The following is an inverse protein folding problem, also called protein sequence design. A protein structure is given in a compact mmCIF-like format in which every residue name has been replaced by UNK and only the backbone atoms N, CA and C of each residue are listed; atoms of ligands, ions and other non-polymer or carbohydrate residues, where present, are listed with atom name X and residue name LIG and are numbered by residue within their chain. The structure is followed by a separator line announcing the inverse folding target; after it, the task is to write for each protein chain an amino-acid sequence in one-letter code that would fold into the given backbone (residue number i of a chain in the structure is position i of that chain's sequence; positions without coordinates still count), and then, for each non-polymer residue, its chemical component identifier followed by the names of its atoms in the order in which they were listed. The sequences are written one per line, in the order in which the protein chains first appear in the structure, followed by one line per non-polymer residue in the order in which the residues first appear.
data_IF_331221260342
#
_entry.id   IF_331221260342
#
_cell.length_a   1.000
_cell.length_b   1.000
_cell.length_c   1.000
_cell.angle_alpha   90.00
_cell.angle_beta   90.00
_cell.angle_gamma   90.00
#
_symmetry.space_group_name_H-M   'P 1'
#
loop_
_entity.id
_entity.type
_entity.pdbx_description
1 polymer ?
#
# COMPACT_ATOMS: atom_id res chain seq x y z
N UNK A 1 -5.52 3.68 11.91
CA UNK A 1 -6.35 3.45 13.07
C UNK A 1 -7.29 4.97 14.08
N UNK A 2 -8.32 5.16 13.99
CA UNK A 2 -8.45 6.24 15.05
C UNK A 2 -8.30 6.25 16.63
N UNK A 3 -8.08 7.20 17.30
CA UNK A 3 -8.12 7.42 18.37
C UNK A 3 -8.98 6.55 19.37
N UNK A 4 -9.18 6.32 20.19
CA UNK A 4 -9.85 5.41 20.99
C UNK A 4 -9.92 3.61 20.60
N UNK A 5 -9.47 3.12 19.75
CA UNK A 5 -9.38 2.26 18.99
C UNK A 5 -9.00 1.14 20.72
N UNK A 6 -9.70 0.01 20.85
CA UNK A 6 -9.56 -1.22 21.40
C UNK A 6 -8.43 -1.87 20.75
N UNK A 7 -7.09 -1.52 21.56
CA UNK A 7 -5.95 -2.89 21.06
C UNK A 7 -5.88 -4.03 21.77
N UNK A 8 -6.09 -4.31 22.87
CA UNK A 8 -5.76 -5.14 23.82
C UNK A 8 -5.63 -5.49 25.25
N UNK A 9 -5.80 -6.95 25.81
CA UNK A 9 -6.04 -6.53 27.36
C UNK A 9 -4.65 -7.63 27.77
N UNK A 10 -4.05 -5.77 28.42
CA UNK A 10 -2.15 -6.17 28.77
C UNK A 10 -2.79 -6.78 29.97
N UNK A 11 -3.45 -6.37 30.77
CA UNK A 11 -3.24 -7.15 32.31
C UNK A 11 -3.56 -8.63 32.81
N UNK A 12 -4.62 -8.90 31.68
CA UNK A 12 -5.03 -10.16 31.17
C UNK A 12 -4.31 -11.36 31.13
N UNK A 13 -3.76 -10.75 29.60
CA UNK A 13 -2.41 -11.24 28.78
C UNK A 13 -1.03 -11.62 29.50
N UNK A 14 -0.88 -10.46 30.62
CA UNK A 14 0.32 -10.76 31.16
C UNK A 14 0.07 -11.63 32.75
N UNK A 15 -0.99 -11.95 33.01
CA UNK A 15 -1.37 -12.23 34.16
C UNK A 15 -1.38 -11.45 35.37
N UNK A 16 -1.72 -10.19 35.49
CA UNK A 16 -1.85 -9.46 36.85
C UNK A 16 -3.23 -9.02 36.80
N UNK A 17 -3.13 -9.00 38.09
CA UNK A 17 -4.07 -8.29 38.83
C UNK A 17 -4.71 -7.13 39.13
N UNK A 18 -5.65 -6.50 38.38
CA UNK A 18 -6.07 -4.99 38.32
C UNK A 18 -5.61 -3.86 39.54
N UNK A 19 -5.70 -4.50 40.69
CA UNK A 19 -5.46 -3.33 42.18
C UNK A 19 -4.18 -3.59 41.82
N UNK A 20 -3.01 -4.52 41.51
CA UNK A 20 -1.69 -4.19 41.15
C UNK A 20 -1.46 -2.93 40.39
N UNK A 21 -2.15 -2.75 39.51
CA UNK A 21 -1.83 -1.46 38.48
C UNK A 21 -2.40 -0.02 38.95
N UNK A 22 -3.18 -0.58 40.10
CA UNK A 22 -3.46 1.22 40.89
C UNK A 22 -2.42 1.35 42.47
N UNK A 23 -2.11 0.13 42.65
CA UNK A 23 -1.28 0.58 43.73
C UNK A 23 0.45 0.64 43.63
N UNK A 24 1.00 -0.31 42.67
CA UNK A 24 2.26 -0.27 42.49
C UNK A 24 2.88 0.68 41.21
N UNK A 25 1.71 1.88 40.79
CA UNK A 25 2.46 3.00 39.74
C UNK A 25 2.98 2.44 38.48
N UNK A 26 2.23 2.58 37.30
CA UNK A 26 2.50 1.60 36.06
C UNK A 26 2.88 2.67 35.13
N UNK A 27 3.98 2.55 34.50
CA UNK A 27 4.55 3.82 33.43
C UNK A 27 4.62 2.83 32.04
N UNK A 28 4.29 3.44 30.62
CA UNK A 28 4.29 3.57 29.89
C UNK A 28 4.85 4.17 29.04
N UNK A 29 6.03 3.55 28.26
CA UNK A 29 7.08 4.01 27.63
C UNK A 29 7.09 3.57 26.28
N UNK A 30 6.53 3.85 25.01
CA UNK A 30 6.96 3.81 23.61
C UNK A 30 8.43 4.09 23.00
N UNK A 31 9.20 3.39 22.18
CA UNK A 31 9.68 3.42 21.44
C UNK A 31 9.56 4.50 19.80
N UNK A 32 10.53 5.63 20.51
CA UNK A 32 10.23 6.54 19.34
C UNK A 32 9.79 7.96 19.36
N UNK A 33 9.39 8.56 17.81
CA UNK A 33 8.48 10.06 18.47
C UNK A 33 7.35 9.73 18.67
N UNK A 34 6.63 9.15 18.59
CA UNK A 34 5.04 9.23 19.07
C UNK A 34 4.30 8.58 20.23
N UNK A 35 3.37 8.69 20.79
CA UNK A 35 2.65 8.43 21.83
C UNK A 35 1.14 7.79 21.22
N UNK A 36 1.76 6.62 20.70
CA UNK A 36 0.55 5.88 19.72
C UNK A 36 -0.33 5.38 20.35
N UNK A 37 -0.21 4.60 21.85
CA UNK A 37 -0.99 4.00 22.70
C UNK A 37 -0.92 4.48 24.16
N UNK A 38 -2.15 4.43 24.49
CA UNK A 38 -2.37 4.71 26.12
C UNK A 38 -2.68 3.27 26.87
N UNK A 39 -2.62 3.29 28.24
CA UNK A 39 -2.56 2.05 28.94
C UNK A 39 -3.79 2.42 30.13
N UNK A 40 -5.35 2.23 30.28
CA UNK A 40 -6.48 2.77 30.94
C UNK A 40 -5.76 1.66 32.17
N UNK A 41 -5.43 1.90 33.46
CA UNK A 41 -4.87 1.32 34.52
C UNK A 41 -5.79 1.28 35.29
N UNK A 42 -6.97 1.32 35.63
CA UNK A 42 -8.25 0.60 36.11
C UNK A 42 -8.65 -0.62 35.14
N UNK A 43 -8.82 -0.64 34.10
CA UNK A 43 -9.12 -1.92 33.27
C UNK A 43 -7.89 -2.67 32.74
N UNK A 44 -7.00 -2.32 32.63
CA UNK A 44 -5.91 -3.01 31.95
C UNK A 44 -5.43 -2.65 30.27
N UNK A 45 -6.95 -2.06 29.88
CA UNK A 45 -7.01 -1.88 28.27
C UNK A 45 -5.82 -1.12 27.77
N UNK A 46 -5.14 -1.56 26.52
CA UNK A 46 -4.65 -0.77 25.98
C UNK A 46 -5.71 -0.34 24.67
N UNK A 47 -5.41 1.08 24.26
CA UNK A 47 -5.97 1.80 23.31
C UNK A 47 -5.58 2.54 22.62
N UNK A 48 -5.31 3.04 20.84
CA UNK A 48 -4.85 4.12 20.67
C UNK A 48 -4.76 5.11 21.15
N UNK A 49 -4.13 6.03 21.34
CA UNK A 49 -4.13 7.60 21.79
C UNK A 49 -3.90 8.83 20.68
N UNK A 50 -2.99 8.03 19.47
CA UNK A 50 -2.93 9.20 18.25
C UNK A 50 -3.42 8.16 17.01
N UNK A 51 -3.40 8.85 16.13
CA UNK A 51 -3.81 8.28 14.60
C UNK A 51 -2.25 7.63 14.26
N UNK A 52 -2.53 6.13 14.07
CA UNK A 52 -1.54 5.01 13.15
C UNK A 52 -1.90 5.11 12.01
N UNK A 53 -0.55 5.43 10.66
CA UNK A 53 -0.90 5.59 9.78
C UNK A 53 0.67 4.49 9.42
N UNK A 54 0.06 3.28 8.51
CA UNK A 54 1.52 2.60 8.68
C UNK A 54 2.32 2.99 7.81
N UNK A 55 1.85 3.41 7.05
CA UNK A 55 3.28 3.82 5.20
C UNK A 55 3.71 5.37 5.69
N UNK A 56 3.22 6.03 6.87
CA UNK A 56 4.02 7.02 7.57
C UNK A 56 5.05 6.26 8.71
N UNK A 57 4.97 5.41 9.16
CA UNK A 57 5.66 4.91 10.28
C UNK A 57 6.52 4.02 9.52
N UNK A 58 6.45 2.75 8.42
CA UNK A 58 6.90 1.88 7.99
C UNK A 58 7.30 1.88 6.67
N UNK A 59 6.98 2.89 5.42
CA UNK A 59 6.69 2.66 4.61
C UNK A 59 6.69 1.50 3.51
N UNK A 60 6.91 0.98 2.83
CA UNK A 60 7.07 -0.49 2.49
C UNK A 60 7.50 -1.71 2.94
N UNK A 61 7.87 -1.82 4.39
CA UNK A 61 8.79 -2.57 5.21
C UNK A 61 6.68 -3.52 5.45
N UNK A 62 7.16 -4.81 4.91
CA UNK A 62 6.22 -5.46 5.64
C UNK A 62 6.50 -5.86 7.05
N UNK A 63 7.55 -5.90 7.58
CA UNK A 63 7.19 -5.88 9.39
C UNK A 63 7.18 -4.61 9.61
N UNK A 64 6.25 -4.32 10.42
CA UNK A 64 5.97 -3.46 11.36
C UNK A 64 5.36 -3.18 12.47
N UNK A 65 6.12 -3.20 13.31
CA UNK A 65 6.09 -3.06 14.97
C UNK A 65 5.92 -1.71 15.57
N UNK A 66 5.29 -1.56 16.35
CA UNK A 66 5.27 -0.80 17.38
C UNK A 66 5.79 -1.18 19.16
N UNK A 67 6.97 -0.70 19.80
CA UNK A 67 7.71 -1.98 20.44
C UNK A 67 7.10 -0.42 21.74
N UNK A 68 6.66 -0.82 22.89
CA UNK A 68 6.48 -0.49 24.15
C UNK A 68 7.12 -1.22 25.22
N UNK A 69 6.98 -0.17 26.22
CA UNK A 69 7.49 -1.16 27.96
C UNK A 69 6.84 -0.50 28.51
N UNK A 70 6.54 -1.69 29.44
CA UNK A 70 5.30 -1.50 30.73
C UNK A 70 6.08 -1.41 32.01
N UNK A 71 6.86 -0.51 32.73
CA UNK A 71 7.26 -0.91 34.32
C UNK A 71 6.14 -0.84 35.17
N UNK A 72 6.27 -1.88 35.56
CA UNK A 72 5.30 -1.71 36.99
C UNK A 72 6.34 -1.71 38.30
N UNK A 73 6.23 -0.22 38.77
CA UNK A 73 7.02 0.15 39.56
C UNK A 73 7.74 -0.65 41.15
N UNK A 74 5.87 -0.63 41.56
CA UNK A 74 6.23 -2.02 42.60
C UNK A 74 7.08 -2.97 42.66
N UNK A 75 7.03 -3.68 41.41
CA UNK A 75 7.51 -5.01 41.20
C UNK A 75 8.95 -4.60 40.32
N UNK A 76 9.23 -3.16 40.32
CA UNK A 76 10.69 -3.33 39.59
C UNK A 76 10.62 -4.58 38.19
N UNK A 77 9.70 -4.45 37.73
CA UNK A 77 9.45 -5.45 36.50
C UNK A 77 9.07 -4.54 35.05
N UNK A 78 9.83 -5.16 34.12
CA UNK A 78 9.61 -4.44 32.49
C UNK A 78 8.72 -5.37 32.09
N UNK A 79 7.69 -4.99 31.24
CA UNK A 79 7.13 -5.97 30.34
C UNK A 79 7.52 -5.35 28.96
N UNK A 80 8.07 -6.55 27.74
CA UNK A 80 8.08 -5.57 26.52
C UNK A 80 6.65 -6.16 25.79
N UNK A 81 6.26 -4.99 25.31
CA UNK A 81 5.34 -5.30 24.30
C UNK A 81 5.69 -4.89 22.63
N UNK A 82 5.32 -6.01 21.87
CA UNK A 82 4.90 -5.31 20.47
C UNK A 82 3.71 -5.54 19.71
N UNK A 83 3.45 -4.75 19.14
CA UNK A 83 2.29 -4.21 18.72
C UNK A 83 2.60 -4.20 16.91
N UNK A 84 1.89 -5.90 16.58
CA UNK A 84 2.00 -5.14 15.01
C UNK A 84 1.33 -4.54 14.11
N UNK A 85 1.37 -3.88 13.04
CA UNK A 85 0.72 -2.74 12.62
C UNK A 85 0.23 -3.11 11.32
N UNK A 86 -0.85 -3.63 11.15
CA UNK A 86 -1.57 -4.67 10.00
C UNK A 86 -1.96 -3.44 8.82
N UNK A 87 -2.24 -3.79 7.64
CA UNK A 87 -1.68 -2.59 6.50
C UNK A 87 -3.45 -3.00 6.16
N UNK A 88 -4.40 -2.38 5.52
CA UNK A 88 -5.23 -1.82 5.13
C UNK A 88 -5.35 -1.02 3.87
N UNK A 89 -6.13 -2.01 2.90
CA UNK A 89 -6.28 -0.74 1.56
C UNK A 89 -6.63 0.67 1.14
N UNK A 90 -5.84 1.53 2.12
CA UNK A 90 -6.59 2.72 2.06
C UNK A 90 -5.78 3.35 1.12
N UNK A 91 -4.52 3.31 0.38
CA UNK A 91 -4.44 4.42 -0.90
C UNK A 91 -4.80 4.00 -2.02
N UNK A 92 -4.60 4.37 -2.76
CA UNK A 92 -4.55 3.91 -4.73
C UNK A 92 -3.61 3.88 -5.31
N UNK A 93 -3.86 3.00 -6.32
CA UNK A 93 -2.98 2.93 -7.67
C UNK A 93 -2.67 4.64 -8.26
N UNK A 94 -1.38 4.91 -8.10
CA UNK A 94 -0.88 6.10 -8.98
C UNK A 94 -0.45 6.48 -10.19
N UNK A 95 -0.18 6.70 -11.00
CA UNK A 95 0.82 7.15 -12.14
C UNK A 95 1.37 8.29 -11.92
N UNK A 96 2.86 8.43 -12.14
CA UNK A 96 3.73 9.84 -12.23
C UNK A 96 2.72 10.53 -12.91
N UNK A 97 2.24 10.61 -14.06
CA UNK A 97 1.94 10.66 -15.27
C UNK A 97 0.38 10.87 -15.77
N UNK A 98 -0.43 11.92 -15.61
CA UNK A 98 -1.95 11.88 -15.96
C UNK A 98 -2.22 10.98 -17.49
N UNK A 99 -0.99 11.67 -18.61
CA UNK A 99 -1.40 10.99 -19.89
C UNK A 99 0.32 11.34 -20.00
N UNK A 100 0.56 10.17 -21.06
CA UNK A 100 1.95 10.04 -21.51
C UNK A 100 2.04 9.87 -23.08
N UNK A 101 3.40 10.25 -24.05
CA UNK A 101 3.10 10.02 -25.44
C UNK A 101 3.84 8.63 -25.92
N UNK A 102 3.28 7.92 -26.28
CA UNK A 102 4.24 7.19 -26.97
C UNK A 102 4.48 7.15 -28.68
N UNK A 103 5.87 6.52 -29.41
CA UNK A 103 5.68 7.17 -30.71
C UNK A 103 5.79 5.34 -31.65
N UNK A 104 5.12 5.34 -31.99
CA UNK A 104 5.40 4.06 -32.70
C UNK A 104 5.11 4.31 -34.41
N UNK A 105 6.33 3.80 -35.00
CA UNK A 105 6.52 3.90 -36.58
C UNK A 105 4.99 3.39 -37.20
N UNK A 106 4.50 3.90 -38.24
CA UNK A 106 3.54 2.80 -38.91
C UNK A 106 4.32 1.47 -39.61
N UNK A 107 4.99 1.27 -39.99
CA UNK A 107 6.03 0.37 -40.55
C UNK A 107 6.11 -0.98 -39.01
N UNK A 108 6.07 -0.30 -38.10
CA UNK A 108 5.97 -1.42 -36.74
C UNK A 108 5.29 -2.43 -36.82
N UNK A 109 6.41 -3.72 -36.33
CA UNK A 109 5.79 -4.97 -36.88
C UNK A 109 4.83 -5.30 -36.17
N UNK A 110 3.58 -6.44 -36.48
CA UNK A 110 2.82 -6.63 -35.08
C UNK A 110 3.81 -7.60 -34.31
N UNK A 111 3.43 -7.43 -33.19
CA UNK A 111 3.87 -7.69 -31.89
C UNK A 111 5.33 -6.95 -31.07
N UNK A 112 5.35 -5.93 -31.83
CA UNK A 112 5.86 -4.93 -31.07
C UNK A 112 5.17 -4.48 -29.90
N UNK A 113 6.25 -4.18 -28.77
CA UNK A 113 6.17 -4.31 -27.44
C UNK A 113 6.71 -2.39 -27.25
N UNK A 114 5.85 -2.29 -26.12
CA UNK A 114 6.38 -0.58 -25.60
C UNK A 114 6.16 -0.74 -24.17
N UNK A 115 6.90 -0.83 -23.36
CA UNK A 115 6.83 -0.95 -21.85
C UNK A 115 6.20 0.48 -21.41
N UNK A 116 5.23 0.30 -20.65
CA UNK A 116 4.44 1.68 -20.01
C UNK A 116 5.09 1.92 -18.67
N UNK A 117 4.50 3.09 -18.19
CA UNK A 117 5.08 3.61 -17.09
C UNK A 117 3.89 2.83 -15.80
N UNK A 118 4.73 2.42 -14.67
CA UNK A 118 4.34 1.83 -13.41
C UNK A 118 3.67 2.60 -12.48
N UNK A 119 1.96 2.06 -12.15
CA UNK A 119 1.21 2.88 -11.01
C UNK A 119 2.17 2.39 -9.75
N UNK A 120 2.43 3.38 -8.80
CA UNK A 120 2.76 3.06 -7.41
C UNK A 120 1.49 3.80 -6.48
N UNK A 121 1.55 1.93 -5.74
CA UNK A 121 0.58 2.27 -4.54
C UNK A 121 1.81 1.87 -3.08
N UNK A 122 1.40 2.79 -1.96
CA UNK A 122 2.21 2.81 -1.16
C UNK A 122 1.89 1.80 0.06
N UNK A 123 0.41 1.01 -0.20
CA UNK A 123 0.40 -0.23 0.62
C UNK A 123 1.32 -1.38 0.25
N UNK A 124 1.16 -2.48 0.72
CA UNK A 124 2.03 -3.72 0.64
C UNK A 124 1.44 -4.98 0.35
N UNK A 125 1.96 -6.02 0.12
CA UNK A 125 1.65 -7.55 -0.30
C UNK A 125 0.70 -7.57 -1.19
N UNK A 126 -0.88 -7.62 -0.86
CA UNK A 126 -1.90 -7.70 -1.80
C UNK A 126 -2.37 -6.23 -1.69
N UNK A 127 -2.50 -5.32 -0.76
CA UNK A 127 -2.95 -4.15 -1.29
C UNK A 127 -2.36 -3.15 -2.28
N UNK A 128 -0.96 -3.67 -2.62
CA UNK A 128 -0.59 -2.73 -3.81
C UNK A 128 -0.83 -3.12 -4.86
N UNK A 129 0.05 -2.88 -6.44
CA UNK A 129 -0.41 -2.79 -7.12
C UNK A 129 -0.45 -4.60 -7.99
N UNK A 130 -2.13 -5.11 -8.30
CA UNK A 130 -1.52 -6.23 -8.47
C UNK A 130 -1.87 -6.79 -10.10
N UNK A 131 -2.46 -5.85 -11.13
CA UNK A 131 -2.71 -6.37 -12.30
C UNK A 131 -2.62 -4.82 -12.96
N UNK A 132 -2.84 -4.47 -14.08
CA UNK A 132 -3.16 -3.72 -15.41
C UNK A 132 -4.21 -4.06 -16.36
N UNK A 133 -5.21 -3.24 -16.74
CA UNK A 133 -6.12 -3.36 -17.52
C UNK A 133 -5.55 -1.99 -18.89
N UNK A 134 -6.26 -2.65 -19.94
CA UNK A 134 -6.20 -1.09 -21.31
C UNK A 134 -7.36 -1.16 -21.15
N UNK A 135 -8.42 -0.04 -22.17
CA UNK A 135 -9.40 0.31 -22.50
C UNK A 135 -9.26 -0.39 -23.88
N UNK A 136 -10.93 -0.89 -24.41
CA UNK A 136 -11.14 -1.64 -25.52
C UNK A 136 -10.45 -0.66 -26.46
N UNK A 137 -9.90 -1.26 -27.81
CA UNK A 137 -9.20 -1.09 -29.14
C UNK A 137 -9.09 -1.73 -29.56
N UNK A 138 -8.69 -1.89 -31.38
CA UNK A 138 -8.80 -2.60 -32.36
C UNK A 138 -6.99 -2.56 -32.49
N UNK A 139 -6.35 -2.23 -32.37
CA UNK A 139 -4.63 -1.80 -32.64
C UNK A 139 -3.66 -2.44 -31.51
N UNK A 140 -3.64 -2.52 -30.51
CA UNK A 140 -3.11 -2.66 -29.13
C UNK A 140 -3.90 -3.88 -28.69
N UNK A 141 -2.98 -4.88 -27.42
CA UNK A 141 -3.50 -5.35 -26.50
C UNK A 141 -2.41 -4.97 -25.47
N UNK A 142 -2.60 -6.00 -24.15
CA UNK A 142 -1.74 -5.58 -23.25
C UNK A 142 -1.00 -6.77 -22.91
N UNK A 143 0.27 -6.53 -22.04
CA UNK A 143 0.71 -8.23 -21.55
C UNK A 143 1.08 -7.54 -20.01
N UNK A 144 0.76 -8.14 -18.87
CA UNK A 144 1.13 -8.16 -17.91
C UNK A 144 2.32 -8.95 -17.11
N UNK A 145 3.59 -8.45 -16.63
CA UNK A 145 4.71 -9.57 -16.43
C UNK A 145 4.95 -9.08 -14.92
N UNK A 146 5.22 -10.70 -14.33
CA UNK A 146 5.83 -10.20 -12.70
C UNK A 146 6.78 -9.97 -12.81
N UNK A 147 7.30 -8.94 -12.16
CA UNK A 147 8.85 -8.94 -11.70
C UNK A 147 9.57 -9.89 -10.77
N UNK A 148 10.71 -9.99 -9.99
CA UNK A 148 11.09 -11.18 -9.29
C UNK A 148 10.87 -10.84 -7.61
N UNK A 149 10.56 -9.51 -7.71
CA UNK A 149 9.99 -8.99 -6.27
C UNK A 149 8.52 -9.11 -6.54
N UNK A 150 8.09 -9.46 -7.13
CA UNK A 150 6.33 -9.65 -7.25
C UNK A 150 5.98 -8.95 -7.92
N UNK A 151 6.23 -7.54 -8.11
CA UNK A 151 5.83 -6.22 -8.77
C UNK A 151 4.96 -6.42 -10.25
N UNK A 152 4.28 -6.12 -10.34
CA UNK A 152 3.80 -6.14 -12.10
C UNK A 152 3.97 -4.81 -12.90
N UNK A 153 4.31 -5.04 -13.95
CA UNK A 153 4.83 -4.38 -14.98
C UNK A 153 3.35 -4.75 -16.10
N UNK A 154 3.49 -3.65 -17.28
CA UNK A 154 2.86 -3.36 -18.07
C UNK A 154 3.36 -3.30 -19.64
N UNK A 155 3.44 -4.27 -20.86
CA UNK A 155 3.54 -3.72 -22.30
C UNK A 155 2.49 -3.47 -22.97
N UNK A 156 2.49 -2.52 -23.41
CA UNK A 156 1.67 -2.37 -24.57
C UNK A 156 2.06 -3.47 -26.25
N UNK A 157 1.40 -4.02 -26.73
CA UNK A 157 1.39 -4.88 -27.86
C UNK A 157 0.68 -4.68 -29.26
N UNK A 158 1.47 -4.39 -30.17
CA UNK A 158 0.83 -3.97 -30.86
C UNK A 158 0.06 -5.12 -31.84
N UNK A 159 -1.26 -5.74 -31.99
CA UNK A 159 -1.65 -6.70 -32.67
C UNK A 159 -2.27 -6.63 -34.19
N UNK A 160 -2.49 -5.12 -34.61
CA UNK A 160 -2.91 -4.73 -35.83
C UNK A 160 -1.89 -3.49 -36.85
N UNK A 161 -1.11 -3.60 -37.26
CA UNK A 161 -0.27 -2.89 -38.16
C UNK A 161 -1.14 -1.38 -38.26
N UNK A 162 -0.42 -0.04 -38.28
CA UNK A 162 -0.23 1.16 -38.08
C UNK A 162 -0.76 1.56 -39.16
N UNK A 163 -1.31 2.87 -39.43
CA UNK A 163 -1.47 3.30 -40.69
C UNK A 163 -1.38 4.85 -40.64
N UNK A 164 -0.49 5.74 -40.42
CA UNK A 164 -0.17 7.08 -40.06
C UNK A 164 -1.58 7.88 -40.68
N UNK A 165 -1.69 7.88 -42.31
CA UNK A 165 -2.46 8.39 -43.02
C UNK A 165 -4.02 8.16 -42.84
N UNK A 166 -4.14 6.73 -41.83
CA UNK A 166 -5.90 6.54 -41.20
C UNK A 166 -5.91 7.11 -39.97
N UNK A 167 -4.60 6.73 -39.46
CA UNK A 167 -4.75 7.36 -38.18
C UNK A 167 -3.60 7.95 -37.30
N UNK A 168 -3.37 9.44 -37.14
CA UNK A 168 -1.87 9.81 -36.85
C UNK A 168 -1.55 9.32 -35.43
N UNK A 169 -3.00 9.30 -34.36
CA UNK A 169 -3.48 9.20 -33.54
C UNK A 169 -3.93 8.01 -32.67
N UNK A 170 -3.76 7.21 -31.52
CA UNK A 170 -4.30 6.09 -30.67
C UNK A 170 -4.59 6.89 -29.09
N UNK A 171 -5.45 6.98 -28.81
CA UNK A 171 -5.85 7.47 -27.25
C UNK A 171 -6.43 6.17 -27.10
N UNK A 172 -5.43 5.99 -25.61
CA UNK A 172 -6.11 4.94 -24.60
C UNK A 172 -5.95 5.28 -23.28
N UNK A 173 -6.58 4.14 -22.32
CA UNK A 173 -6.69 4.21 -21.46
C UNK A 173 -5.83 3.01 -20.37
N UNK A 174 -4.84 3.33 -19.83
CA UNK A 174 -4.43 2.42 -19.16
C UNK A 174 -4.81 2.25 -17.85
N UNK A 175 -5.48 0.87 -16.92
CA UNK A 175 -5.95 1.09 -15.28
C UNK A 175 -4.81 0.20 -14.71
N UNK A 176 -4.72 0.89 -13.15
CA UNK A 176 -3.89 -0.19 -12.16
C UNK A 176 -5.11 -0.82 -11.52
N UNK A 177 -4.97 -1.59 -11.66
CA UNK A 177 -5.98 -2.43 -9.52
C UNK A 177 -4.74 -2.93 -8.38
N UNK A 178 -4.85 -2.76 -7.53
CA UNK A 178 -4.88 -3.36 -6.50
C UNK A 178 -5.37 -4.93 -6.49
N UNK A 179 -4.90 -5.06 -5.35
CA UNK A 179 -5.59 -6.65 -4.61
C UNK A 179 -6.42 -6.50 -3.52
N UNK A 180 -7.01 -5.74 -2.86
CA UNK A 180 -7.56 -5.10 -1.82
C UNK A 180 -8.95 -5.30 -1.81
N UNK A 181 -9.80 -5.40 -1.16
CA UNK A 181 -11.54 -5.43 -0.98
C UNK A 181 -12.02 -4.68 -0.37
N UNK A 182 -12.39 -3.78 -0.58
CA UNK A 182 -13.07 -3.93 -2.26
C UNK A 182 -11.48 -3.17 -3.24
N UNK A 183 -11.18 -3.67 -4.10
CA UNK A 183 -10.58 -2.92 -4.63
C UNK A 183 -10.21 -1.52 -5.59
N UNK A 184 -9.28 -0.76 -5.53
CA UNK A 184 -9.51 0.16 -5.84
C UNK A 184 -8.39 0.37 -7.01
N UNK A 185 -8.02 1.55 -7.89
CA UNK A 185 -8.00 1.30 -9.24
C UNK A 185 -7.11 3.22 -9.70
N UNK A 186 -6.23 3.30 -9.96
CA UNK A 186 -5.89 4.40 -10.54
C UNK A 186 -5.62 4.20 -12.55
N UNK A 187 -5.93 5.15 -13.06
CA UNK A 187 -5.79 5.35 -14.16
C UNK A 187 -4.79 6.48 -15.26
N UNK A 188 -4.02 6.14 -16.35
CA UNK A 188 -3.40 7.50 -16.89
C UNK A 188 -3.92 6.99 -18.59
N UNK A 189 -3.68 7.91 -19.13
CA UNK A 189 -4.09 7.70 -20.68
C UNK A 189 -2.79 7.73 -21.35
N UNK A 190 -2.54 7.26 -22.76
CA UNK A 190 -2.00 6.93 -23.08
C UNK A 190 -2.04 7.28 -24.87
N UNK A 191 -1.04 8.37 -25.49
CA UNK A 191 -1.78 8.53 -26.78
C UNK A 191 -0.61 8.59 -27.53
N UNK A 192 -1.08 7.30 -27.99
CA UNK A 192 0.28 6.68 -29.26
C UNK A 192 0.10 7.21 -30.52
N UNK A 193 1.22 8.23 -30.43
CA UNK A 193 1.56 9.04 -31.97
C UNK A 193 2.25 7.99 -32.94
N UNK A 194 1.82 7.86 -34.17
CA UNK A 194 2.31 7.30 -35.42
C UNK A 194 3.35 7.97 -35.92
N UNK A 195 4.32 7.53 -36.27
CA UNK A 195 5.40 7.82 -37.34
C UNK A 195 5.62 7.25 -38.90
N UNK A 196 5.68 8.45 -39.52
CA UNK A 196 5.98 8.32 -40.82
C UNK A 196 7.09 6.18 -40.59
#
# INVERSE_FOLDING_TARGET
MPKGTFVGDVAKDLGLQLPMFRDHGVHVMQEGKGQYFSLNIKTGHLYVNERIDREELCGRKADCALKLEILLQGEMKIYKVAIQVTDINDNNPVFELSEFVLRASENAAKGSRYLLPNAQDPDIEQNTVQTYGLSDNKYFTLEVQTGPDGSKFAELVLAKALDREEAAFHDLVLRASDGGEPSRTGTARIRVAVLD
#
